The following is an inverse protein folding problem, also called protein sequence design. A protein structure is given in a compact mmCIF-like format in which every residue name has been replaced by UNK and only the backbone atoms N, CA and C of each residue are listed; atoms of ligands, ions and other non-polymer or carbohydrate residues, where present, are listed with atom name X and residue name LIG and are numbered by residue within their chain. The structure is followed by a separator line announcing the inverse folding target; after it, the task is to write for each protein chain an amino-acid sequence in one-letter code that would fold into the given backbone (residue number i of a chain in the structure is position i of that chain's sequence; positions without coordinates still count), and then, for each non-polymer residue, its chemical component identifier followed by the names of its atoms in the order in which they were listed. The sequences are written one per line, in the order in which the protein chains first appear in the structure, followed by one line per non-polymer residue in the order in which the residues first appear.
data_IF_956334692368
#
_entry.id   IF_956334692368
#
_cell.length_a   1.000
_cell.length_b   1.000
_cell.length_c   1.000
_cell.angle_alpha   90.00
_cell.angle_beta   90.00
_cell.angle_gamma   90.00
#
_symmetry.space_group_name_H-M   'P 1'
#
loop_
_entity.id
_entity.type
_entity.pdbx_description
1 polymer ?
#
# COMPACT_ATOMS: atom_id res chain seq x y z
N UNK A 1 -45.84 2.52 -20.98
CA UNK A 1 -44.68 3.01 -20.47
C UNK A 1 -43.05 1.92 -20.76
N UNK A 2 -42.12 2.53 -21.14
CA UNK A 2 -41.01 1.65 -22.02
C UNK A 2 -40.00 1.71 -21.09
N UNK A 3 -39.25 0.98 -19.91
CA UNK A 3 -38.37 0.96 -19.10
C UNK A 3 -36.93 1.31 -20.10
N UNK A 4 -36.70 2.69 -19.19
CA UNK A 4 -35.19 3.90 -19.23
C UNK A 4 -33.88 2.48 -19.49
N UNK A 5 -33.45 2.09 -20.03
CA UNK A 5 -32.45 1.01 -20.36
C UNK A 5 -30.83 2.48 -19.69
N UNK A 6 -30.66 1.62 -18.43
CA UNK A 6 -29.85 2.69 -18.16
C UNK A 6 -28.41 2.40 -18.88
N UNK A 7 -27.78 3.24 -19.33
CA UNK A 7 -26.38 3.08 -20.34
C UNK A 7 -25.43 2.00 -19.22
N UNK A 8 -24.58 0.99 -20.19
CA UNK A 8 -23.61 0.45 -19.72
C UNK A 8 -22.44 1.40 -18.62
N UNK A 9 -22.13 2.25 -19.19
CA UNK A 9 -20.93 3.37 -18.44
C UNK A 9 -21.35 3.72 -17.61
N UNK A 10 -22.55 3.90 -17.29
CA UNK A 10 -23.37 4.38 -16.00
C UNK A 10 -23.33 3.04 -14.67
N UNK A 11 -23.74 1.96 -15.34
CA UNK A 11 -24.01 0.91 -14.86
C UNK A 11 -22.21 0.04 -14.36
N UNK A 12 -21.11 0.53 -15.23
CA UNK A 12 -19.99 0.50 -14.87
C UNK A 12 -19.65 1.71 -13.88
N UNK A 13 -19.86 2.77 -13.63
CA UNK A 13 -19.37 3.24 -12.63
C UNK A 13 -20.07 2.60 -11.41
N UNK A 14 -21.69 2.92 -11.53
CA UNK A 14 -21.83 2.55 -10.62
C UNK A 14 -21.97 1.18 -9.50
N UNK A 15 -21.51 -0.13 -10.30
CA UNK A 15 -20.18 -1.12 -10.08
C UNK A 15 -19.39 -0.79 -9.64
N UNK A 16 -18.47 -0.03 -9.73
CA UNK A 16 -16.86 0.01 -9.55
C UNK A 16 -17.13 0.36 -8.27
N UNK A 17 -18.44 2.00 -7.84
CA UNK A 17 -18.46 2.60 -7.12
C UNK A 17 -18.52 2.16 -5.71
N UNK A 18 -19.48 1.08 -6.25
CA UNK A 18 -20.31 0.25 -4.75
C UNK A 18 -19.13 -0.79 -4.38
N UNK A 19 -17.90 -1.32 -5.31
CA UNK A 19 -16.94 -2.36 -4.95
C UNK A 19 -15.79 -1.49 -4.02
N UNK A 20 -15.76 -0.02 -4.73
CA UNK A 20 -14.66 0.66 -3.62
C UNK A 20 -15.53 0.55 -2.20
N UNK A 21 -16.49 1.19 -2.33
CA UNK A 21 -17.30 1.39 -1.22
C UNK A 21 -17.36 0.14 0.17
N UNK A 22 -17.62 -1.47 -0.88
CA UNK A 22 -17.63 -2.50 0.17
C UNK A 22 -16.23 -2.80 0.47
N UNK A 23 -15.67 -2.54 -0.19
CA UNK A 23 -13.63 -2.74 -0.14
C UNK A 23 -13.07 -1.75 1.52
N UNK A 24 -13.78 -0.40 1.02
CA UNK A 24 -13.65 0.68 1.98
C UNK A 24 -14.17 -0.12 3.38
N UNK A 25 -15.05 -0.51 3.13
CA UNK A 25 -16.20 -0.87 4.43
C UNK A 25 -15.57 -1.91 5.25
N UNK A 26 -15.06 -3.29 4.52
CA UNK A 26 -14.34 -4.39 5.18
C UNK A 26 -13.18 -4.35 6.54
N UNK A 27 -13.11 -3.02 6.49
CA UNK A 27 -12.11 -3.08 7.61
C UNK A 27 -12.38 -2.80 8.60
N UNK A 28 -13.70 -3.61 9.14
CA UNK A 28 -13.61 -4.01 10.12
C UNK A 28 -13.10 -4.91 11.21
N UNK A 29 -12.30 -5.75 10.77
CA UNK A 29 -11.08 -6.24 11.46
C UNK A 29 -9.52 -5.83 10.96
N UNK A 30 -9.41 -4.60 10.51
CA UNK A 30 -8.41 -3.99 10.75
C UNK A 30 -7.60 -3.88 12.14
N UNK A 31 -6.30 -3.92 12.20
CA UNK A 31 -5.63 -3.89 13.69
C UNK A 31 -6.21 -2.52 14.64
N UNK A 32 -6.26 -2.64 15.62
CA UNK A 32 -6.55 -1.17 16.37
C UNK A 32 -5.23 -0.60 16.26
N UNK A 33 -5.56 0.88 17.46
CA UNK A 33 -4.24 1.77 17.79
C UNK A 33 -3.25 0.84 17.61
N UNK A 34 -1.66 1.63 17.38
CA UNK A 34 -0.59 0.83 18.40
C UNK A 34 -0.92 1.33 19.28
N UNK A 35 -0.73 0.70 20.48
CA UNK A 35 -1.17 0.99 21.57
C UNK A 35 0.40 0.83 22.28
N UNK A 36 1.26 0.15 22.14
CA UNK A 36 2.88 0.37 22.11
C UNK A 36 4.14 1.02 21.84
N UNK A 37 3.32 2.02 20.54
CA UNK A 37 3.92 3.20 20.19
C UNK A 37 5.18 3.63 21.41
N UNK A 38 4.46 3.62 22.61
CA UNK A 38 5.30 4.94 23.39
C UNK A 38 6.26 3.94 24.57
N UNK A 39 5.39 2.80 24.30
CA UNK A 39 6.10 1.92 25.53
C UNK A 39 7.12 1.42 25.46
N UNK A 40 8.41 1.88 26.81
CA UNK A 40 9.29 1.33 27.10
C UNK A 40 10.78 1.68 25.85
N UNK A 41 10.81 2.76 25.15
CA UNK A 41 10.95 3.17 24.06
C UNK A 41 11.51 5.11 24.53
N UNK A 42 12.57 5.08 23.91
CA UNK A 42 12.49 6.49 23.56
C UNK A 42 12.87 7.06 22.60
N UNK A 43 12.18 6.27 21.58
CA UNK A 43 12.36 6.89 20.01
C UNK A 43 10.97 6.27 19.66
N UNK A 44 10.17 7.22 18.69
CA UNK A 44 9.02 7.21 17.55
C UNK A 44 9.17 7.15 16.28
N UNK A 45 9.36 6.21 15.59
CA UNK A 45 9.63 6.36 14.25
C UNK A 45 8.10 6.61 13.30
N UNK A 46 8.66 7.89 12.62
CA UNK A 46 7.81 8.79 11.38
C UNK A 46 7.99 8.56 9.95
N UNK A 47 7.69 9.07 9.24
CA UNK A 47 7.71 9.10 7.90
C UNK A 47 9.01 8.76 7.15
N UNK A 48 10.28 9.48 7.78
CA UNK A 48 11.74 8.77 7.55
C UNK A 48 12.23 7.73 7.88
N UNK A 49 11.96 7.28 9.04
CA UNK A 49 12.32 5.89 9.13
C UNK A 49 11.28 5.01 8.49
N UNK A 50 9.92 4.87 8.22
CA UNK A 50 9.32 4.27 7.71
C UNK A 50 9.58 4.10 5.94
N UNK A 51 10.16 5.00 5.45
CA UNK A 51 10.41 5.11 3.98
C UNK A 51 11.53 4.31 3.93
N UNK A 52 12.88 4.44 4.89
CA UNK A 52 13.83 3.56 5.15
C UNK A 52 13.83 1.92 5.53
N UNK A 53 12.99 2.01 6.27
CA UNK A 53 12.53 0.40 6.37
C UNK A 53 11.89 -0.25 5.28
N UNK A 54 10.86 0.82 4.48
CA UNK A 54 10.10 0.20 3.28
C UNK A 54 11.28 -0.04 2.36
N UNK A 55 12.21 0.57 2.28
CA UNK A 55 13.55 0.24 1.39
C UNK A 55 14.33 -0.74 1.54
N UNK A 56 14.70 -0.65 2.76
CA UNK A 56 15.70 -2.21 2.83
C UNK A 56 14.62 -3.58 3.52
N UNK A 57 13.35 -3.63 2.91
CA UNK A 57 12.91 -4.74 3.95
C UNK A 57 12.71 -5.72 3.15
N UNK A 58 13.30 -6.37 2.05
CA UNK A 58 13.70 -7.31 1.45
C UNK A 58 14.89 -8.45 2.19
N UNK A 59 15.79 -6.97 2.50
CA UNK A 59 17.17 -7.60 3.51
C UNK A 59 16.72 -7.80 5.01
N UNK A 60 16.12 -7.17 5.25
CA UNK A 60 15.40 -7.23 7.19
C UNK A 60 14.68 -8.59 7.23
N UNK A 61 14.11 -8.81 6.03
CA UNK A 61 13.37 -9.95 6.41
C UNK A 61 13.92 -11.19 6.22
N UNK A 62 15.28 -10.92 5.17
CA UNK A 62 16.27 -11.91 5.34
C UNK A 62 16.75 -12.37 6.60
N UNK A 63 17.06 -11.43 6.89
CA UNK A 63 17.37 -11.50 8.49
C UNK A 63 17.07 -11.71 9.96
N UNK A 64 15.80 -11.21 9.51
CA UNK A 64 15.17 -11.55 10.52
C UNK A 64 14.39 -12.94 10.65
N UNK A 65 14.50 -14.13 9.52
CA UNK A 65 14.50 -15.66 9.58
C UNK A 65 14.98 -16.09 10.54
N UNK A 66 16.95 -15.36 11.21
CA UNK A 66 17.47 -15.86 11.47
C UNK A 66 17.74 -15.16 12.91
N UNK A 67 17.24 -14.22 13.15
CA UNK A 67 17.65 -13.43 14.01
C UNK A 67 16.08 -12.32 14.50
N UNK A 68 15.82 -13.13 15.53
CA UNK A 68 14.83 -12.41 16.37
C UNK A 68 14.82 -11.17 17.19
N UNK A 69 16.09 -10.48 17.15
CA UNK A 69 15.99 -9.18 17.49
C UNK A 69 15.77 -8.10 16.05
N UNK A 70 15.49 -8.50 14.95
CA UNK A 70 14.76 -7.96 14.04
C UNK A 70 13.78 -8.03 13.42
N UNK A 71 13.22 -6.96 14.13
CA UNK A 71 11.85 -6.61 13.04
C UNK A 71 12.24 -6.15 11.46
N UNK A 72 10.68 -6.56 10.20
CA UNK A 72 10.55 -6.00 9.10
C UNK A 72 10.15 -4.74 9.47
N UNK A 73 9.61 -4.27 10.60
CA UNK A 73 8.65 -3.18 10.72
C UNK A 73 9.06 -2.82 12.13
N UNK A 74 8.66 -1.27 11.97
CA UNK A 74 9.28 -0.71 13.61
C UNK A 74 7.77 -0.54 14.36
N UNK A 75 7.60 -1.61 15.74
CA UNK A 75 6.41 -1.44 16.73
C UNK A 75 6.42 0.01 17.10
N UNK A 76 7.39 0.80 17.75
CA UNK A 76 7.43 2.10 18.40
C UNK A 76 7.81 2.86 16.91
N UNK A 77 6.49 3.11 16.49
CA UNK A 77 5.87 4.05 15.38
C UNK A 77 4.46 5.43 15.74
N UNK A 78 4.69 6.18 14.68
CA UNK A 78 3.60 7.19 15.01
C UNK A 78 2.58 6.92 14.17
N UNK A 79 2.16 5.57 13.37
CA UNK A 79 1.01 4.93 12.37
C UNK A 79 0.78 5.48 11.38
N UNK A 80 0.23 6.24 10.91
CA UNK A 80 -0.09 6.56 9.59
C UNK A 80 1.29 7.14 9.15
N UNK A 81 2.37 7.85 9.25
CA UNK A 81 3.18 8.79 8.81
C UNK A 81 4.11 7.80 8.37
N UNK A 82 4.45 6.87 9.44
CA UNK A 82 5.69 5.96 9.24
C UNK A 82 4.77 4.69 8.06
N UNK A 83 3.56 4.78 8.29
CA UNK A 83 2.61 3.52 7.43
C UNK A 83 2.96 4.14 6.01
N UNK A 84 2.34 5.18 5.33
CA UNK A 84 2.73 5.99 4.35
C UNK A 84 4.48 5.87 4.04
N UNK A 85 5.35 5.70 4.74
CA UNK A 85 6.74 6.08 4.36
C UNK A 85 7.15 4.67 4.27
N UNK A 86 7.16 3.02 4.54
CA UNK A 86 6.96 2.39 4.61
C UNK A 86 6.48 1.73 3.83
N UNK A 87 5.05 1.85 3.11
CA UNK A 87 4.56 1.61 1.57
C UNK A 87 4.90 2.13 0.61
N UNK A 88 5.75 3.21 0.43
CA UNK A 88 6.28 4.34 -0.35
C UNK A 88 7.43 3.62 -0.56
N UNK A 89 8.40 2.82 0.38
CA UNK A 89 9.41 2.41 0.02
C UNK A 89 9.63 1.64 -0.52
N UNK A 90 8.41 0.39 -0.02
CA UNK A 90 8.53 -1.03 -0.90
C UNK A 90 7.75 -0.87 -2.20
N UNK A 91 6.68 0.11 -2.50
CA UNK A 91 6.57 0.16 -4.19
C UNK A 91 8.30 1.00 -4.86
N UNK A 92 8.82 1.77 -3.94
CA UNK A 92 9.75 1.96 -4.98
C UNK A 92 10.62 0.79 -5.40
N UNK A 93 10.83 -0.19 -4.72
CA UNK A 93 11.56 -1.19 -4.99
C UNK A 93 11.26 -2.54 -5.71
N UNK A 94 9.67 -3.02 -5.31
CA UNK A 94 8.81 -3.65 -6.11
C UNK A 94 7.98 -3.06 -7.07
N UNK A 95 7.94 -2.11 -7.25
CA UNK A 95 6.62 -1.50 -8.13
C UNK A 95 7.30 -1.01 -9.87
N UNK A 96 8.04 -1.54 -10.17
CA UNK A 96 8.23 -1.63 -11.21
C UNK A 96 8.04 -1.39 -12.44
N UNK A 97 8.49 -0.29 -13.13
CA UNK A 97 8.09 0.51 -14.29
C UNK A 97 7.53 -0.13 -15.34
N UNK A 98 6.35 -0.14 -15.87
CA UNK A 98 5.79 -0.76 -16.67
C UNK A 98 6.39 -0.09 -18.11
N UNK A 99 7.48 -0.33 -18.82
CA UNK A 99 7.76 0.43 -20.19
C UNK A 99 6.97 0.19 -20.72
N UNK A 100 6.07 0.99 -21.24
CA UNK A 100 5.00 1.43 -22.13
C UNK A 100 5.37 1.27 -23.61
N UNK A 101 5.41 -0.17 -24.09
CA UNK A 101 5.34 -0.57 -25.47
C UNK A 101 4.76 0.71 -26.24
N UNK A 102 5.30 2.06 -26.71
CA UNK A 102 4.59 2.35 -27.73
C UNK A 102 4.93 1.51 -28.94
N UNK A 103 4.05 1.35 -29.45
CA UNK A 103 3.60 0.51 -30.69
C UNK A 103 4.28 1.14 -32.05
N UNK A 104 5.09 1.52 -32.11
CA UNK A 104 5.35 2.36 -33.40
C UNK A 104 5.19 1.87 -34.48
N UNK A 105 4.13 2.18 -34.89
CA UNK A 105 3.13 1.83 -36.00
C UNK A 105 4.04 2.24 -36.94
N UNK A 106 4.34 0.65 -37.42
CA UNK A 106 5.33 1.20 -38.92
C UNK A 106 4.45 1.13 -40.37
N UNK A 107 4.39 2.93 -40.81
CA UNK A 107 3.56 3.20 -42.02
C UNK A 107 4.05 1.82 -42.52
N UNK A 108 3.54 0.83 -43.57
CA UNK A 108 3.72 0.46 -44.88
C UNK A 108 3.75 1.64 -45.99
N UNK A 109 4.78 1.95 -47.25
CA UNK A 109 4.80 2.18 -48.22
C UNK A 109 3.94 1.95 -49.34
#
# INVERSE_FOLDING_TARGET
MTPKRLPARVLAVTLTGAAVLVLLGACAGAPGPNNVAEIGTGHISGFWPGLWHGLIMPITFVVSLFNDEIGVYDVHNNGGWYNFGFLLGAIIIFGGGRRGSARRGRKPA
#
